data_IF_432529911620
#
_entry.id   IF_432529911620
#
_cell.length_a   1.000
_cell.length_b   1.000
_cell.length_c   1.000
_cell.angle_alpha   90.00
_cell.angle_beta   90.00
_cell.angle_gamma   90.00
#
_symmetry.space_group_name_H-M   'P 1'
#
loop_
_entity.id
_entity.type
_entity.pdbx_description
1 polymer ?
#
# COMPACT_ATOMS: atom_id res chain seq x y z
N UNK A 1 -3.97 -6.06 -5.38
CA UNK A 1 -5.05 -7.25 -4.80
C UNK A 1 -5.64 -6.35 -3.42
N UNK A 2 -6.59 -6.84 -3.82
CA UNK A 2 -7.88 -6.09 -2.29
C UNK A 2 -6.63 -6.07 -0.97
N UNK A 3 -6.63 -5.74 -0.20
CA UNK A 3 -6.59 -6.02 1.26
C UNK A 3 -7.43 -7.15 1.47
N UNK A 4 -8.78 -6.41 1.36
CA UNK A 4 -9.87 -7.63 2.64
C UNK A 4 -9.66 -9.46 1.79
N UNK A 5 -8.61 -9.44 0.48
CA UNK A 5 -8.21 -10.87 -0.12
C UNK A 5 -7.06 -11.57 1.06
N UNK A 6 -6.41 -10.75 0.64
CA UNK A 6 -5.23 -10.96 2.16
C UNK A 6 -5.75 -11.33 3.50
N UNK A 7 -6.34 -10.57 4.20
CA UNK A 7 -7.16 -10.82 5.17
C UNK A 7 -7.81 -12.49 5.39
N UNK A 8 -8.75 -12.39 4.16
CA UNK A 8 -9.63 -13.37 4.35
C UNK A 8 -9.13 -14.82 3.92
N UNK A 9 -7.70 -14.74 2.68
CA UNK A 9 -7.39 -16.46 2.15
C UNK A 9 -6.12 -16.51 2.42
N UNK A 10 -5.45 -15.38 3.20
CA UNK A 10 -4.01 -15.43 3.54
C UNK A 10 -4.03 -15.09 5.06
N UNK A 11 -4.46 -15.29 5.91
CA UNK A 11 -4.66 -14.60 6.82
C UNK A 11 -4.22 -13.59 7.91
N UNK A 12 -4.30 -12.47 6.84
CA UNK A 12 -3.25 -11.24 6.77
C UNK A 12 -1.79 -11.22 6.76
N UNK A 13 -1.01 -12.09 5.67
CA UNK A 13 -0.02 -12.80 5.59
C UNK A 13 0.33 -12.26 4.23
N UNK A 14 0.80 -10.87 3.86
CA UNK A 14 1.44 -10.82 2.15
C UNK A 14 2.12 -12.09 1.86
N UNK A 15 3.34 -12.36 2.49
CA UNK A 15 4.19 -13.21 2.31
C UNK A 15 4.11 -14.59 1.36
N UNK A 16 2.46 -14.41 1.96
CA UNK A 16 1.73 -16.14 2.13
C UNK A 16 1.43 -16.12 0.68
N UNK A 17 0.45 -14.89 0.32
CA UNK A 17 0.00 -14.25 -0.41
C UNK A 17 1.16 -14.62 -2.00
N UNK A 18 2.42 -13.86 -1.70
CA UNK A 18 3.31 -13.57 -2.56
C UNK A 18 3.67 -14.98 -2.80
N UNK A 19 4.28 -15.96 -1.49
CA UNK A 19 4.96 -17.06 -2.27
C UNK A 19 3.95 -18.14 -2.63
N UNK A 20 2.53 -18.42 -2.46
CA UNK A 20 1.76 -18.79 -3.13
C UNK A 20 1.49 -18.71 -4.68
N UNK A 21 1.34 -17.35 -4.91
CA UNK A 21 0.80 -16.68 -6.31
C UNK A 21 2.48 -16.89 -7.16
N UNK A 22 3.61 -16.97 -6.40
CA UNK A 22 4.57 -16.85 -7.19
C UNK A 22 5.19 -15.51 -7.45
N UNK A 23 4.58 -14.47 -6.97
CA UNK A 23 4.43 -12.96 -7.38
C UNK A 23 5.65 -12.09 -6.13
N UNK A 24 6.84 -11.30 -6.92
CA UNK A 24 7.27 -10.68 -6.30
C UNK A 24 7.26 -9.14 -6.46
N UNK A 25 6.18 -8.49 -7.09
CA UNK A 25 5.84 -7.38 -6.95
C UNK A 25 4.10 -7.38 -6.37
N UNK A 26 3.93 -6.41 -5.37
CA UNK A 26 2.54 -6.48 -5.31
C UNK A 26 1.86 -5.41 -4.78
N UNK A 27 0.68 -4.89 -5.46
CA UNK A 27 -0.03 -3.83 -5.13
C UNK A 27 -1.11 -3.80 -4.23
N UNK A 28 -1.66 -3.75 -3.05
CA UNK A 28 -2.30 -3.75 -2.05
C UNK A 28 -3.36 -2.89 -1.77
N UNK A 29 -4.85 -2.57 -1.95
CA UNK A 29 -5.50 -2.06 -2.69
C UNK A 29 -6.77 -1.78 -1.47
N UNK A 30 -7.08 -0.85 -0.92
CA UNK A 30 -7.99 -0.62 0.09
C UNK A 30 -9.13 0.36 -0.50
N UNK A 31 -10.01 0.48 -0.86
CA UNK A 31 -11.37 1.05 -1.09
C UNK A 31 -11.79 1.32 -0.06
N UNK A 32 -11.63 2.93 0.60
CA UNK A 32 -12.45 3.59 1.98
C UNK A 32 -13.21 4.36 2.40
N UNK A 33 -14.03 4.65 2.98
CA UNK A 33 -14.76 5.80 3.00
C UNK A 33 -14.91 6.00 4.80
N UNK A 34 -14.24 7.48 4.33
CA UNK A 34 -14.01 8.01 6.15
C UNK A 34 -14.68 9.46 6.37
N UNK A 35 -14.98 9.74 7.48
CA UNK A 35 -15.49 11.20 7.66
C UNK A 35 -14.64 11.78 8.01
N UNK A 36 -14.55 13.07 7.14
CA UNK A 36 -13.39 14.02 7.26
C UNK A 36 -13.46 15.19 8.25
N UNK A 37 -12.64 15.68 9.03
CA UNK A 37 -13.35 16.96 9.74
C UNK A 37 -13.41 17.80 8.70
N UNK A 38 -14.65 18.55 8.83
CA UNK A 38 -15.42 19.77 7.65
C UNK A 38 -15.30 19.61 6.33
N UNK A 39 -14.75 18.27 6.38
CA UNK A 39 -15.58 18.10 4.66
C UNK A 39 -16.41 16.91 4.55
N UNK A 40 -16.81 16.22 5.54
CA UNK A 40 -17.70 15.35 5.46
C UNK A 40 -17.14 13.85 4.91
N UNK A 41 -18.18 12.82 4.70
CA UNK A 41 -17.89 11.66 3.98
C UNK A 41 -17.19 11.84 2.81
N UNK A 42 -15.31 11.44 2.81
CA UNK A 42 -14.98 11.16 1.40
C UNK A 42 -14.21 9.71 1.03
N UNK A 43 -14.30 9.27 -0.05
CA UNK A 43 -14.17 8.20 -0.45
C UNK A 43 -12.12 8.07 -1.01
N UNK A 44 -11.40 6.78 -0.26
CA UNK A 44 -10.07 6.93 -0.51
C UNK A 44 -9.89 5.72 -1.04
N UNK A 45 -9.13 5.49 -2.08
CA UNK A 45 -8.60 4.13 -3.20
C UNK A 45 -7.04 4.33 -2.31
N UNK A 46 -6.85 3.44 -1.26
CA UNK A 46 -5.64 3.44 -0.75
C UNK A 46 -4.55 1.98 -1.18
N UNK A 47 -3.96 2.64 -1.93
CA UNK A 47 -2.70 1.22 -2.83
C UNK A 47 -1.30 1.85 -1.94
N UNK A 48 -0.91 -0.17 -1.96
CA UNK A 48 0.44 0.00 -1.05
C UNK A 48 0.73 -1.07 -2.09
N UNK A 49 1.81 -0.52 -2.88
CA UNK A 49 3.05 -1.13 -3.60
C UNK A 49 3.85 -1.26 -2.54
N UNK A 50 4.66 -2.86 -2.34
CA UNK A 50 5.40 -3.73 -2.00
C UNK A 50 6.21 -4.65 -3.31
N UNK A 51 7.71 -3.77 -3.30
CA UNK A 51 8.01 -4.14 -4.60
C UNK A 51 9.68 -4.42 -4.60
N UNK A 52 9.99 -5.59 -5.19
CA UNK A 52 11.64 -6.13 -5.10
C UNK A 52 11.76 -5.85 -6.24
N UNK A 53 11.50 -5.12 -7.57
CA UNK A 53 12.17 -4.91 -8.87
C UNK A 53 11.81 -3.42 -9.58
N UNK A 54 11.79 -2.56 -8.58
CA UNK A 54 11.20 -0.73 -8.95
C UNK A 54 12.56 0.10 -7.97
N UNK A 55 12.95 0.09 -8.72
CA UNK A 55 13.97 1.56 -8.41
C UNK A 55 13.18 2.81 -7.74
N UNK A 56 11.79 3.40 -8.30
CA UNK A 56 11.24 4.69 -7.95
C UNK A 56 9.93 4.37 -7.83
N UNK A 57 9.06 5.26 -7.28
CA UNK A 57 7.68 4.90 -7.09
C UNK A 57 6.66 5.35 -8.28
N UNK A 58 7.44 6.50 -9.19
CA UNK A 58 6.12 7.33 -10.01
C UNK A 58 5.69 6.58 -10.63
N UNK A 59 6.15 5.26 -11.85
CA UNK A 59 5.27 4.76 -12.76
C UNK A 59 4.31 4.05 -11.97
N UNK A 60 4.63 4.01 -11.00
CA UNK A 60 3.32 3.07 -10.14
C UNK A 60 2.49 4.12 -9.45
N UNK A 61 2.63 5.00 -9.12
CA UNK A 61 1.55 6.67 -8.80
C UNK A 61 1.02 6.30 -9.81
N UNK A 62 1.34 7.17 -10.73
CA UNK A 62 0.49 7.05 -12.31
C UNK A 62 0.04 6.40 -12.49
N UNK A 63 0.00 5.12 -12.52
CA UNK A 63 -1.03 3.68 -12.50
C UNK A 63 -1.92 3.81 -11.32
N UNK A 64 -2.04 3.69 -10.32
CA UNK A 64 -2.73 4.00 -9.69
C UNK A 64 -3.61 5.22 -9.50
N UNK A 65 -3.51 6.34 -9.55
CA UNK A 65 -4.41 7.57 -10.09
C UNK A 65 -4.95 7.32 -11.38
N UNK A 66 -4.61 6.91 -12.29
CA UNK A 66 -5.34 6.27 -13.35
C UNK A 66 -6.07 4.79 -12.86
N UNK A 67 -6.02 4.03 -12.34
CA UNK A 67 -6.74 3.12 -12.42
C UNK A 67 -8.16 3.62 -10.92
N UNK A 68 -7.73 4.46 -10.24
CA UNK A 68 -8.66 4.23 -8.90
C UNK A 68 -10.08 4.30 -9.46
N UNK A 69 -10.94 3.63 -9.04
CA UNK A 69 -12.20 3.95 -9.08
C UNK A 69 -12.56 5.18 -8.57
N UNK A 70 -13.58 5.66 -9.95
CA UNK A 70 -14.36 6.83 -10.38
C UNK A 70 -15.41 7.08 -8.36
N UNK A 71 -14.65 8.43 -8.09
CA UNK A 71 -15.22 9.21 -7.49
C UNK A 71 -14.40 8.54 -6.08
N UNK A 72 -13.23 8.34 -5.87
CA UNK A 72 -12.02 7.86 -5.00
C UNK A 72 -11.12 8.64 -5.20
N UNK A 73 -10.71 9.55 -3.99
CA UNK A 73 -9.30 10.05 -4.03
C UNK A 73 -8.27 8.74 -3.85
N UNK A 74 -7.03 8.71 -5.23
CA UNK A 74 -5.95 7.65 -4.94
C UNK A 74 -5.09 8.50 -3.71
N UNK A 75 -4.68 7.77 -2.72
CA UNK A 75 -3.37 7.34 -2.27
C UNK A 75 -2.57 6.46 -2.01
N UNK A 76 -1.47 6.47 -2.34
CA UNK A 76 -0.74 5.45 -2.72
C UNK A 76 0.34 5.93 -1.97
N UNK A 77 1.33 4.56 -1.45
CA UNK A 77 2.35 4.21 -1.02
C UNK A 77 3.47 3.62 -1.41
N UNK A 78 4.43 3.43 -1.13
CA UNK A 78 5.50 2.59 -2.44
C UNK A 78 6.63 2.46 -0.84
N UNK A 79 6.60 1.00 -1.17
CA UNK A 79 7.78 0.12 0.21
C UNK A 79 8.50 -0.82 -0.74
N UNK A 80 9.93 -0.47 -1.17
CA UNK A 80 10.94 -0.93 -1.89
C UNK A 80 11.43 -1.90 -0.90
N UNK A 81 10.92 -3.02 -1.04
CA UNK A 81 11.61 -4.33 -0.16
C UNK A 81 12.74 -4.53 -0.66
N UNK A 82 13.01 -4.35 -1.99
CA UNK A 82 14.84 -4.86 -2.44
C UNK A 82 15.77 -3.84 -2.07
N UNK A 83 15.31 -2.58 -1.10
CA UNK A 83 16.26 -1.78 -0.22
C UNK A 83 16.04 -1.71 1.14
N UNK A 84 15.55 -3.00 1.78
CA UNK A 84 15.38 -3.23 3.13
C UNK A 84 17.60 -3.48 3.18
N UNK A 85 16.78 -2.83 5.14
CA UNK A 85 18.22 -3.38 5.44
C UNK A 85 19.58 -2.41 5.20
N UNK A 86 19.46 -1.47 3.72
CA UNK A 86 20.27 -0.08 3.54
C UNK A 86 19.99 1.26 3.93
N UNK A 87 21.21 2.03 3.86
CA UNK A 87 20.41 3.23 4.36
C UNK A 87 19.07 3.83 3.34
N UNK A 88 19.02 3.79 2.08
CA UNK A 88 18.33 3.90 1.44
C UNK A 88 16.49 3.37 1.09
N UNK A 89 16.11 2.62 2.72
CA UNK A 89 15.16 2.17 2.90
C UNK A 89 14.32 3.20 3.04
N UNK A 90 13.04 3.74 2.48
CA UNK A 90 12.35 4.74 3.49
C UNK A 90 10.67 4.22 2.23
N UNK A 91 9.41 4.56 3.12
CA UNK A 91 8.01 4.52 2.68
C UNK A 91 8.30 5.61 2.23
N UNK A 92 7.94 5.64 0.63
CA UNK A 92 7.36 6.62 0.21
C UNK A 92 5.73 6.75 0.25
N UNK A 93 5.01 7.88 0.38
CA UNK A 93 3.93 8.07 0.77
C UNK A 93 3.50 9.66 -0.45
N UNK A 94 2.87 9.19 -1.64
CA UNK A 94 2.47 10.28 -2.32
C UNK A 94 1.64 11.73 -1.77
N UNK A 95 2.37 12.92 -1.94
CA UNK A 95 1.29 14.05 -1.43
C UNK A 95 0.05 13.43 -1.68
N UNK A 96 -0.90 13.90 -0.71
CA UNK A 96 -2.35 14.51 -0.84
C UNK A 96 -2.68 15.72 0.22
N UNK A 97 -4.04 16.16 -0.55
CA UNK A 97 -4.80 17.51 0.21
C UNK A 97 -5.82 17.24 1.18
N UNK A 98 -4.86 16.70 2.37
CA UNK A 98 -5.54 16.32 3.72
C UNK A 98 -4.51 16.26 4.48
N UNK A 99 -4.73 16.03 5.90
CA UNK A 99 -3.97 16.02 7.08
C UNK A 99 -3.08 15.18 7.31
N UNK A 100 -1.66 15.44 6.97
CA UNK A 100 -0.68 14.12 7.63
C UNK A 100 -1.06 13.11 8.19
N UNK A 101 -1.99 13.23 9.46
CA UNK A 101 -2.12 12.21 10.63
C UNK A 101 -3.24 10.84 9.82
N UNK A 102 -4.27 11.94 8.91
CA UNK A 102 -5.47 11.01 7.90
C UNK A 102 -4.73 10.06 7.00
N UNK A 103 -3.90 10.86 6.55
CA UNK A 103 -2.99 10.09 5.44
C UNK A 103 -1.80 8.54 5.83
N UNK A 104 -1.08 9.10 6.55
CA UNK A 104 -0.41 8.31 7.50
C UNK A 104 -0.92 7.13 8.26
N UNK A 105 -2.26 7.15 8.87
CA UNK A 105 -3.51 6.67 9.53
C UNK A 105 -4.23 5.19 8.15
N UNK A 106 -4.22 5.83 7.26
CA UNK A 106 -4.97 5.36 6.12
C UNK A 106 -3.92 4.06 5.62
N UNK A 107 -2.84 4.92 5.25
CA UNK A 107 -1.49 3.94 4.87
C UNK A 107 -0.95 2.95 5.63
N UNK A 108 -0.96 3.20 7.08
CA UNK A 108 -0.26 2.18 7.99
C UNK A 108 -1.71 0.96 8.51
N UNK A 109 -2.89 1.30 8.17
CA UNK A 109 -4.24 0.35 8.08
C UNK A 109 -3.33 -0.58 7.19
N UNK A 110 -2.96 -0.44 5.80
CA UNK A 110 -2.71 -1.25 4.86
C UNK A 110 -1.36 -2.25 5.76
N UNK A 111 -0.59 -1.22 5.97
CA UNK A 111 0.88 -2.30 6.43
C UNK A 111 0.60 -3.19 7.48
N UNK A 112 -0.28 -2.81 8.47
CA UNK A 112 -0.50 -3.56 9.45
C UNK A 112 -0.91 -4.73 9.29
N UNK A 113 -2.07 -4.44 8.60
CA UNK A 113 -3.57 -5.87 8.43
C UNK A 113 -2.78 -6.66 7.73
N UNK A 114 -1.83 -5.99 6.18
CA UNK A 114 -1.49 -7.41 5.95
C UNK A 114 0.21 -7.53 5.81
N UNK A 115 0.60 -7.23 7.14
CA UNK A 115 1.83 -7.72 7.94
C UNK A 115 2.98 -7.40 6.91
N UNK A 116 2.99 -6.09 6.52
CA UNK A 116 3.86 -5.70 5.10
C UNK A 116 5.47 -5.74 5.98
N UNK A 117 6.01 -5.31 6.87
CA UNK A 117 6.57 -5.01 7.73
C UNK A 117 7.39 -6.40 7.76
N UNK A 118 7.05 -7.61 8.29
CA UNK A 118 7.03 -9.17 8.48
C UNK A 118 7.46 -9.44 6.76
N UNK A 119 6.63 -9.30 5.81
CA UNK A 119 6.56 -9.86 4.60
C UNK A 119 8.15 -8.90 4.17
N UNK A 120 8.81 -7.76 4.31
CA UNK A 120 10.02 -7.57 3.84
C UNK A 120 11.28 -7.82 4.39
N UNK A 121 10.80 -8.34 6.03
CA UNK A 121 12.46 -8.95 6.40
C UNK A 121 12.12 -10.11 5.71
N UNK A 122 11.06 -10.73 5.47
CA UNK A 122 10.91 -12.32 5.10
C UNK A 122 11.71 -12.04 3.00
N UNK A 123 11.29 -11.46 2.69
CA UNK A 123 12.17 -11.51 1.31
C UNK A 123 13.86 -11.41 1.13
N UNK A 124 14.47 -10.21 2.12
CA UNK A 124 15.36 -10.31 2.11
C UNK A 124 16.19 -11.34 3.03
N UNK A 125 15.68 -12.70 2.87
CA UNK A 125 16.48 -14.36 2.93
C UNK A 125 16.24 -14.90 2.23
#
# INVERSE_FOLDING_TARGET
MPLGVIMSDYDGVLAKYMSDNNAGDVVITMPVTVDVAGEGKQKFFVAVAVTTSFDEPEALSDEIERSAPKGHRPLFAWVPANLYGTDEFGIFIDEMPIGETLKNGLVNEVLEQAAVEATVVALDQ
#
